data_IF_501461589687
#
_entry.id   IF_501461589687
#
_cell.length_a   1.000
_cell.length_b   1.000
_cell.length_c   1.000
_cell.angle_alpha   90.00
_cell.angle_beta   90.00
_cell.angle_gamma   90.00
#
_symmetry.space_group_name_H-M   'P 1'
#
loop_
_entity.id
_entity.type
_entity.pdbx_description
1 polymer ?
#
# COMPACT_ATOMS: atom_id res chain seq x y z
N UNK A 1 -0.58 8.89 28.55
CA UNK A 1 0.94 8.81 27.54
C UNK A 1 0.98 7.64 26.67
N UNK A 2 0.33 6.39 26.96
CA UNK A 2 0.39 5.06 25.64
C UNK A 2 -0.06 5.21 24.70
N UNK A 3 -1.05 5.68 24.66
CA UNK A 3 -1.63 5.87 23.24
C UNK A 3 -1.31 7.00 22.25
N UNK A 4 -0.52 7.83 22.42
CA UNK A 4 0.43 8.74 21.19
C UNK A 4 1.28 8.06 20.63
N UNK A 5 2.27 6.96 21.22
CA UNK A 5 2.90 7.01 20.89
C UNK A 5 2.86 5.76 20.28
N UNK A 6 1.84 4.91 20.53
CA UNK A 6 0.61 3.40 20.08
C UNK A 6 0.44 4.27 18.35
N UNK A 7 -0.24 5.47 18.22
CA UNK A 7 -0.04 6.07 17.24
C UNK A 7 0.55 6.21 16.34
N UNK A 8 1.89 6.90 17.05
CA UNK A 8 3.30 6.99 16.12
C UNK A 8 3.62 6.21 15.51
N UNK A 9 3.91 5.11 16.74
CA UNK A 9 4.10 3.71 15.67
C UNK A 9 3.32 2.74 14.92
N UNK A 10 2.54 3.39 14.15
CA UNK A 10 1.19 2.54 13.54
C UNK A 10 1.35 3.69 12.17
N UNK A 11 1.59 4.80 12.59
CA UNK A 11 1.96 5.54 11.50
C UNK A 11 3.41 5.77 10.58
N UNK A 12 4.45 5.61 11.43
CA UNK A 12 5.90 4.65 11.12
C UNK A 12 5.53 3.28 10.19
N UNK A 13 4.87 2.79 10.85
CA UNK A 13 4.77 1.50 10.25
C UNK A 13 4.00 1.47 8.75
N UNK A 14 3.32 2.49 8.50
CA UNK A 14 2.63 2.34 7.39
C UNK A 14 3.46 3.77 6.57
N UNK A 15 4.44 3.94 6.65
CA UNK A 15 5.50 5.16 5.85
C UNK A 15 6.81 4.10 5.77
N UNK A 16 7.03 3.02 6.50
CA UNK A 16 7.97 1.78 6.35
C UNK A 16 7.34 0.85 5.25
N UNK A 17 6.34 0.25 5.60
CA UNK A 17 5.70 -0.44 4.15
C UNK A 17 4.97 0.03 2.99
N UNK A 18 4.57 1.44 3.02
CA UNK A 18 5.20 2.36 1.45
C UNK A 18 6.56 2.28 0.76
N UNK A 19 7.40 1.84 2.29
CA UNK A 19 8.59 2.01 1.67
C UNK A 19 9.38 0.64 1.24
N UNK A 20 8.98 -0.15 1.82
CA UNK A 20 8.58 -1.20 0.79
C UNK A 20 7.91 -1.72 -0.35
N UNK A 21 6.76 -1.22 -0.70
CA UNK A 21 5.93 -1.69 -1.47
C UNK A 21 6.98 -0.81 -3.05
N UNK A 22 7.03 0.57 -2.42
CA UNK A 22 7.99 1.16 -3.55
C UNK A 22 9.09 0.26 -4.28
N UNK A 23 10.30 -0.20 -3.29
CA UNK A 23 11.16 -0.81 -3.38
C UNK A 23 11.12 -1.79 -4.23
N UNK A 24 9.78 -3.06 -3.54
CA UNK A 24 10.03 -4.01 -4.17
C UNK A 24 9.23 -4.42 -5.49
N UNK A 25 8.91 -2.73 -5.97
CA UNK A 25 8.03 -2.79 -7.72
C UNK A 25 9.64 -1.96 -7.97
N UNK A 26 10.40 -1.12 -7.63
CA UNK A 26 11.52 -0.95 -8.63
C UNK A 26 12.69 -1.91 -8.59
N UNK A 27 12.50 -3.13 -8.00
CA UNK A 27 13.34 -3.90 -7.88
C UNK A 27 12.98 -4.79 -9.11
N UNK A 28 11.45 -5.18 -9.03
CA UNK A 28 10.86 -6.04 -9.75
C UNK A 28 11.00 -5.34 -11.35
N UNK A 29 10.95 -4.37 -11.23
CA UNK A 29 10.51 -3.82 -12.71
C UNK A 29 12.16 -3.68 -13.05
N UNK A 30 13.10 -3.64 -12.19
CA UNK A 30 14.64 -3.39 -13.11
C UNK A 30 15.03 -5.19 -13.62
N UNK A 31 14.52 -5.74 -12.88
CA UNK A 31 14.95 -7.11 -13.15
C UNK A 31 14.22 -7.63 -14.54
N UNK A 32 12.88 -6.98 -14.73
CA UNK A 32 11.89 -7.48 -15.93
C UNK A 32 12.64 -6.66 -16.92
N UNK A 33 13.37 -5.18 -16.92
CA UNK A 33 13.93 -4.81 -18.15
C UNK A 33 15.17 -5.31 -18.10
N UNK A 34 16.21 -5.72 -17.73
CA UNK A 34 17.88 -5.88 -17.40
C UNK A 34 17.96 -7.38 -17.18
N UNK A 35 17.34 -8.11 -16.77
CA UNK A 35 17.53 -9.66 -17.04
C UNK A 35 16.86 -10.38 -17.87
N UNK A 36 15.75 -9.84 -18.51
CA UNK A 36 15.04 -10.73 -19.20
C UNK A 36 15.12 -10.04 -20.42
N UNK A 37 16.21 -10.95 -21.82
CA UNK A 37 16.01 -11.04 -22.74
C UNK A 37 15.25 -11.43 -23.93
N UNK A 38 13.69 -11.18 -23.37
CA UNK A 38 12.32 -11.51 -24.19
C UNK A 38 12.07 -9.73 -24.08
N UNK A 39 11.44 -10.31 -25.69
CA UNK A 39 10.84 -9.14 -26.16
C UNK A 39 9.41 -8.13 -25.44
N UNK A 40 9.34 -6.48 -25.46
CA UNK A 40 8.46 -6.45 -24.43
C UNK A 40 7.20 -6.32 -24.35
N UNK A 41 6.84 -7.21 -25.51
CA UNK A 41 5.34 -7.95 -25.38
C UNK A 41 5.15 -8.65 -24.35
N UNK A 42 5.91 -9.61 -24.43
CA UNK A 42 5.70 -10.89 -23.94
C UNK A 42 5.88 -10.76 -22.12
N UNK A 43 6.73 -9.40 -21.91
CA UNK A 43 7.01 -9.34 -19.98
C UNK A 43 5.52 -8.93 -19.31
N UNK A 44 4.76 -8.57 -19.70
CA UNK A 44 3.25 -8.30 -19.25
C UNK A 44 2.71 -9.85 -18.98
N UNK A 45 2.79 -10.54 -20.46
CA UNK A 45 1.72 -12.01 -20.22
C UNK A 45 2.40 -12.50 -19.37
N UNK A 46 3.89 -13.12 -18.96
CA UNK A 46 4.72 -13.38 -18.19
C UNK A 46 4.07 -13.03 -16.18
N UNK A 47 4.25 -11.35 -16.63
CA UNK A 47 3.56 -11.43 -15.11
C UNK A 47 2.41 -11.66 -14.78
N UNK A 48 1.56 -11.61 -15.81
CA UNK A 48 -0.14 -11.99 -15.89
C UNK A 48 0.11 -13.43 -15.48
N UNK A 49 0.96 -14.56 -16.00
CA UNK A 49 0.92 -16.10 -15.57
C UNK A 49 1.25 -16.16 -14.08
N UNK A 50 2.31 -15.17 -13.74
CA UNK A 50 2.81 -15.78 -12.55
C UNK A 50 2.01 -15.14 -11.64
N UNK A 51 1.05 -13.68 -11.78
CA UNK A 51 0.26 -13.85 -10.97
C UNK A 51 -1.36 -14.67 -11.18
N UNK A 52 -1.46 -14.61 -12.13
CA UNK A 52 -2.84 -16.06 -12.26
C UNK A 52 -2.52 -17.04 -11.47
N UNK A 53 -0.77 -17.52 -11.59
CA UNK A 53 -0.73 -18.78 -10.23
C UNK A 53 -0.93 -18.36 -9.01
N UNK A 54 -0.65 -17.53 -8.58
CA UNK A 54 -0.62 -17.30 -7.46
C UNK A 54 -2.01 -16.77 -7.14
N UNK A 55 -2.75 -16.46 -7.48
CA UNK A 55 -4.50 -16.17 -7.69
C UNK A 55 -5.25 -17.82 -7.76
N UNK A 56 -4.70 -18.67 -7.91
CA UNK A 56 -5.28 -20.03 -7.95
C UNK A 56 -5.08 -20.28 -6.49
N UNK A 57 -4.09 -20.31 -6.19
CA UNK A 57 -4.00 -20.24 -4.03
C UNK A 57 -4.60 -19.39 -3.52
N UNK A 58 -4.73 -18.25 -3.99
CA UNK A 58 -5.09 -16.58 -3.04
C UNK A 58 -6.03 -15.69 -3.91
N UNK A 59 -6.79 -16.41 -4.38
CA UNK A 59 -8.26 -15.56 -5.00
C UNK A 59 -8.68 -14.40 -4.72
N UNK A 60 -8.12 -14.09 -3.61
CA UNK A 60 -8.94 -12.60 -2.32
C UNK A 60 -7.47 -11.73 -3.47
N UNK A 61 -6.51 -11.94 -3.73
CA UNK A 61 -5.61 -11.07 -4.51
C UNK A 61 -6.51 -10.13 -5.76
N UNK A 62 -6.58 -11.32 -6.51
CA UNK A 62 -7.48 -10.96 -8.02
C UNK A 62 -8.71 -10.28 -7.93
N UNK A 63 -9.69 -9.78 -6.49
CA UNK A 63 -10.73 -9.47 -6.27
C UNK A 63 -11.04 -8.27 -6.26
N UNK A 64 -12.09 -7.47 -6.32
CA UNK A 64 -12.82 -6.79 -5.81
C UNK A 64 -11.96 -6.02 -4.39
N UNK A 65 -10.77 -5.49 -4.65
CA UNK A 65 -10.05 -5.07 -3.50
C UNK A 65 -11.07 -4.26 -2.80
N UNK A 66 -12.10 -3.25 -2.89
CA UNK A 66 -13.61 -3.03 -2.24
C UNK A 66 -13.85 -4.09 -0.94
N UNK A 67 -14.74 -5.18 -1.73
CA UNK A 67 -15.24 -5.95 -0.92
C UNK A 67 -14.62 -6.64 0.20
N UNK A 68 -13.18 -6.74 -0.11
CA UNK A 68 -11.94 -7.00 1.26
C UNK A 68 -11.75 -5.97 2.07
N UNK A 69 -11.71 -5.08 1.61
CA UNK A 69 -11.79 -3.95 2.68
C UNK A 69 -12.83 -3.09 3.20
N UNK A 70 -13.91 -3.58 2.55
CA UNK A 70 -15.06 -3.65 3.19
C UNK A 70 -15.61 -4.85 4.50
N UNK A 71 -14.94 -5.64 4.23
CA UNK A 71 -14.97 -7.07 5.13
C UNK A 71 -14.15 -6.39 6.19
N UNK A 72 -12.85 -6.14 5.66
CA UNK A 72 -12.19 -5.20 7.04
C UNK A 72 -12.74 -4.62 7.58
N UNK A 73 -12.87 -3.82 7.28
CA UNK A 73 -13.09 -2.41 8.11
C UNK A 73 -14.49 -2.70 8.65
N UNK A 74 -15.54 -3.84 8.42
CA UNK A 74 -16.57 -4.59 9.59
C UNK A 74 -15.92 -4.97 10.43
N UNK A 75 -14.46 -5.42 10.89
CA UNK A 75 -13.68 -6.03 11.57
C UNK A 75 -13.91 -7.83 11.54
N UNK A 76 -14.33 -8.53 10.21
CA UNK A 76 -14.37 -9.39 9.95
C UNK A 76 -13.45 -9.81 9.78
N UNK A 77 -11.92 -9.63 9.26
CA UNK A 77 -10.99 -10.14 8.75
C UNK A 77 -10.24 -10.85 9.73
N UNK A 78 -9.73 -12.20 9.69
CA UNK A 78 -8.72 -12.60 10.63
C UNK A 78 -6.88 -11.93 10.01
N UNK A 79 -6.36 -11.77 11.52
CA UNK A 79 -5.11 -10.71 11.51
C UNK A 79 -4.26 -11.48 10.69
N UNK A 80 -4.14 -13.08 10.94
CA UNK A 80 -3.28 -13.47 10.14
C UNK A 80 -3.34 -13.74 8.81
N UNK A 81 -4.94 -13.69 8.35
CA UNK A 81 -4.80 -13.65 6.80
C UNK A 81 -4.67 -11.69 6.19
N UNK A 82 -4.62 -11.09 6.78
CA UNK A 82 -4.58 -9.82 6.56
C UNK A 82 -3.20 -9.33 6.54
N UNK A 83 -1.80 -10.11 7.41
CA UNK A 83 -0.41 -9.71 7.22
C UNK A 83 -0.33 -11.07 6.05
N UNK A 84 -0.99 -11.71 5.88
CA UNK A 84 0.05 -12.61 3.96
C UNK A 84 -0.52 -11.65 3.08
N UNK A 85 -1.47 -11.22 3.10
CA UNK A 85 -2.51 -10.23 1.71
C UNK A 85 -1.30 -9.01 1.84
N UNK A 86 -0.81 -8.27 2.58
CA UNK A 86 -0.34 -7.58 2.70
C UNK A 86 0.92 -7.75 1.63
N UNK A 87 1.45 -8.64 2.60
CA UNK A 87 3.08 -9.14 1.54
C UNK A 87 2.57 -9.71 -0.46
N UNK A 88 1.84 -10.60 -0.26
CA UNK A 88 1.18 -11.33 -1.42
C UNK A 88 0.36 -9.70 -2.53
N UNK A 89 0.09 -9.06 -1.79
CA UNK A 89 -0.79 -7.86 -2.64
C UNK A 89 0.73 -6.90 -3.24
N UNK A 90 1.15 -6.64 -2.11
CA UNK A 90 2.84 -5.91 -2.63
C UNK A 90 3.81 -6.90 -3.64
N UNK A 91 3.96 -8.38 -3.74
CA UNK A 91 4.66 -9.01 -4.73
C UNK A 91 3.56 -9.15 -6.04
N UNK A 92 2.50 -9.13 -6.06
CA UNK A 92 1.64 -9.45 -7.60
C UNK A 92 1.76 -7.91 -7.78
N UNK A 93 1.36 -6.91 -6.97
CA UNK A 93 0.99 -5.76 -8.05
C UNK A 93 2.74 -5.31 -8.57
N UNK A 94 3.31 -4.99 -7.71
CA UNK A 94 4.81 -5.19 -8.24
C UNK A 94 5.42 -5.86 -9.65
N UNK A 95 4.52 -6.76 -9.69
CA UNK A 95 4.72 -8.38 -10.84
C UNK A 95 4.17 -7.75 -11.74
N UNK A 96 2.80 -7.18 -11.58
CA UNK A 96 1.53 -6.98 -12.56
C UNK A 96 2.38 -5.19 -13.54
N UNK A 97 2.88 -4.12 -12.40
CA UNK A 97 3.39 -3.01 -13.40
C UNK A 97 4.81 -3.46 -13.34
N UNK A 98 5.73 -4.17 -12.82
CA UNK A 98 7.04 -3.89 -13.09
C UNK A 98 7.01 -4.87 -14.45
N UNK A 99 6.20 -5.57 -14.69
CA UNK A 99 6.49 -6.40 -16.00
C UNK A 99 5.53 -5.57 -17.08
N UNK A 100 5.56 -3.91 -17.03
CA UNK A 100 4.70 -3.63 -17.84
C UNK A 100 3.22 -3.66 -18.55
N UNK A 101 2.30 -4.53 -17.27
CA UNK A 101 1.31 -4.32 -17.39
C UNK A 101 0.12 -3.25 -17.25
N UNK A 102 -0.81 -2.77 -17.38
CA UNK A 102 -1.60 -1.89 -17.19
C UNK A 102 -2.02 -1.64 -16.01
N UNK A 103 -1.95 -0.99 -15.03
CA UNK A 103 -2.10 -0.95 -13.48
C UNK A 103 -2.52 0.64 -13.10
N UNK A 104 -2.95 0.59 -11.80
CA UNK A 104 -2.70 1.99 -10.85
C UNK A 104 -1.99 1.21 -9.34
N UNK A 105 -1.41 2.15 -8.93
CA UNK A 105 -1.08 2.12 -7.90
C UNK A 105 -1.93 2.53 -6.24
N UNK A 106 -3.09 3.17 -6.93
CA UNK A 106 -3.32 3.74 -5.93
C UNK A 106 -4.56 2.76 -4.94
N UNK A 107 -5.48 1.70 -5.83
CA UNK A 107 -6.18 0.79 -4.89
C UNK A 107 -5.32 -0.06 -4.23
N UNK A 108 -4.41 -0.45 -5.03
CA UNK A 108 -3.42 -1.56 -3.83
C UNK A 108 -2.77 -0.99 -3.25
N UNK A 109 -2.51 0.52 -2.76
CA UNK A 109 -2.15 0.82 -1.84
C UNK A 109 -2.93 1.39 -0.85
N UNK A 110 -3.96 1.37 -1.31
CA UNK A 110 -5.19 1.32 0.00
C UNK A 110 -5.41 -0.01 0.46
N UNK A 111 -5.74 -0.60 0.12
CA UNK A 111 -5.83 -2.45 0.15
C UNK A 111 -4.87 -2.71 1.43
N UNK A 112 -2.96 -2.44 0.86
CA UNK A 112 -1.96 -2.85 1.49
C UNK A 112 -2.36 -2.03 2.97
N UNK A 113 -2.79 -0.90 2.71
CA UNK A 113 -2.92 0.00 3.88
C UNK A 113 -4.29 -0.48 4.87
N UNK A 114 -5.23 -1.20 4.35
CA UNK A 114 -6.23 -1.33 5.09
C UNK A 114 -5.75 -2.75 5.86
N UNK A 115 -5.04 -3.48 5.25
CA UNK A 115 -4.84 -5.45 6.13
C UNK A 115 -3.94 -4.62 6.57
N UNK A 116 -3.06 -3.64 6.76
CA UNK A 116 -1.65 -3.70 7.85
C UNK A 116 -2.59 -2.96 8.63
N UNK A 117 -3.24 -2.04 9.00
CA UNK A 117 -4.54 -1.77 9.96
C UNK A 117 -4.90 -2.42 10.52
N UNK A 118 -6.05 -3.22 9.48
CA UNK A 118 -6.38 -4.40 10.44
C UNK A 118 -5.12 -4.90 11.66
N UNK A 119 -4.38 -5.78 11.11
CA UNK A 119 -3.29 -6.26 11.76
C UNK A 119 -3.05 -5.55 12.79
N UNK A 120 -2.98 -4.15 12.62
CA UNK A 120 -2.08 -3.17 13.70
C UNK A 120 -3.11 -3.60 15.02
N UNK A 121 -4.08 -2.75 14.32
CA UNK A 121 -5.27 -1.93 14.97
C UNK A 121 -6.03 -3.56 15.79
N UNK A 122 -5.98 -5.07 15.40
CA UNK A 122 -6.22 -6.08 16.47
C UNK A 122 -5.15 -6.41 17.76
N UNK A 123 -3.89 -5.90 16.59
CA UNK A 123 -2.79 -6.15 18.08
C UNK A 123 -2.94 -5.85 18.79
N UNK A 124 -3.05 -4.32 18.78
CA UNK A 124 -3.01 -3.06 19.77
C UNK A 124 -4.44 -3.44 20.72
N UNK A 125 -5.22 -3.66 19.82
CA UNK A 125 -6.31 -4.08 20.63
C UNK A 125 -6.87 -5.27 21.19
N UNK A 126 -5.95 -6.22 21.07
CA UNK A 126 -5.51 -7.77 22.04
C UNK A 126 -5.01 -7.27 22.98
N UNK A 127 -3.37 -6.56 23.08
CA UNK A 127 -2.96 -5.74 23.75
C UNK A 127 -3.42 -4.80 25.01
N UNK A 128 -4.12 -3.86 24.77
CA UNK A 128 -4.68 -2.75 25.28
C UNK A 128 -6.36 -2.33 25.60
N UNK A 129 -6.82 -3.30 25.61
CA UNK A 129 -8.41 -3.13 24.44
C UNK A 129 -9.36 -1.82 25.32
N UNK A 130 -9.35 -1.91 26.96
CA UNK A 130 -9.80 -0.62 27.48
C UNK A 130 -9.42 1.04 26.88
N UNK A 131 -8.38 0.96 26.27
CA UNK A 131 -7.00 2.15 26.07
C UNK A 131 -7.22 2.45 24.28
N UNK A 132 -7.93 1.86 23.69
CA UNK A 132 -7.60 1.60 22.18
C UNK A 132 -9.14 2.03 21.65
N UNK A 133 -8.94 2.43 20.28
CA UNK A 133 -9.94 3.29 19.25
C UNK A 133 -10.58 1.38 19.08
N UNK A 134 -11.49 1.41 18.17
CA UNK A 134 -12.25 0.24 17.57
C UNK A 134 -11.09 -0.11 16.42
N UNK A 135 -10.47 -1.60 16.31
CA UNK A 135 -9.82 -2.23 14.77
C UNK A 135 -9.93 -1.02 13.44
N UNK A 136 -11.44 -0.94 13.40
CA UNK A 136 -11.74 -0.73 12.46
C UNK A 136 -11.10 0.79 11.77
N UNK A 137 -11.05 2.00 13.24
CA UNK A 137 -10.61 3.01 13.27
C UNK A 137 -9.20 3.13 12.30
N UNK A 138 -8.24 2.12 13.10
CA UNK A 138 -7.59 1.64 12.79
C UNK A 138 -7.07 1.29 10.81
N UNK A 139 -7.97 0.64 10.66
CA UNK A 139 -7.92 0.25 9.34
C UNK A 139 -8.28 1.20 8.33
N UNK A 140 -8.70 2.52 8.60
CA UNK A 140 -9.05 3.48 7.94
C UNK A 140 -7.92 4.17 7.99
N UNK A 141 -7.50 4.45 9.03
CA UNK A 141 -6.43 5.68 9.15
C UNK A 141 -5.24 4.83 8.62
N UNK A 142 -4.47 3.90 8.64
CA UNK A 142 -3.84 3.11 8.06
C UNK A 142 -3.84 3.38 6.69
N UNK A 143 -5.18 2.86 5.76
CA UNK A 143 -5.41 3.44 4.65
C UNK A 143 -5.13 4.35 3.75
N UNK A 144 -5.36 5.95 4.09
CA UNK A 144 -4.67 7.11 4.46
C UNK A 144 -3.19 7.37 4.31
N UNK A 145 -3.16 6.38 5.30
CA UNK A 145 -0.79 6.96 5.50
C UNK A 145 -0.27 6.12 4.61
N UNK A 146 -0.80 4.88 3.90
CA UNK A 146 0.11 4.15 3.08
C UNK A 146 0.17 4.56 1.87
N UNK A 147 -1.27 5.30 1.62
CA UNK A 147 -1.97 5.52 0.24
C UNK A 147 -0.80 7.33 -0.16
N UNK A 148 -1.38 8.22 1.16
CA UNK A 148 -0.69 9.12 0.99
C UNK A 148 0.72 9.23 1.24
N UNK A 149 1.38 8.39 1.74
CA UNK A 149 2.98 7.76 1.80
C UNK A 149 3.23 7.44 0.42
N UNK A 150 2.84 6.36 -0.34
CA UNK A 150 3.31 6.03 -2.32
C UNK A 150 3.32 7.32 -2.92
N UNK A 151 1.85 7.51 -2.64
CA UNK A 151 1.69 8.78 -3.91
C UNK A 151 2.02 9.68 -3.19
N UNK A 152 2.66 10.10 -2.16
CA UNK A 152 3.25 11.63 -1.77
C UNK A 152 1.54 12.86 -2.07
N UNK A 153 1.14 12.07 -1.89
CA UNK A 153 -0.31 13.28 -2.04
C UNK A 153 -1.38 13.18 -1.39
N UNK A 154 -0.98 13.62 0.40
CA UNK A 154 -1.50 13.89 1.74
C UNK A 154 -2.93 14.06 1.12
N UNK A 155 -3.18 15.03 0.90
CA UNK A 155 -4.62 16.02 0.69
C UNK A 155 -5.36 15.98 -0.70
N UNK A 156 -5.06 14.54 -1.70
CA UNK A 156 -5.74 13.82 -2.48
C UNK A 156 -5.98 12.94 -1.58
N UNK A 157 -5.75 12.16 -0.91
CA UNK A 157 -6.03 11.01 0.03
C UNK A 157 -6.77 10.91 0.95
N UNK A 158 -6.30 12.19 1.64
CA UNK A 158 -7.69 12.52 3.05
C UNK A 158 -8.57 12.82 1.88
N UNK A 159 -9.17 13.65 1.01
CA UNK A 159 -10.68 13.52 0.47
C UNK A 159 -10.81 12.87 0.47
N UNK A 160 -10.58 11.65 -0.28
CA UNK A 160 -10.92 10.81 -1.16
C UNK A 160 -11.25 9.27 -0.12
N UNK A 161 -10.56 9.72 0.97
CA UNK A 161 -11.34 8.93 2.24
C UNK A 161 -12.07 9.44 3.07
N UNK A 162 -12.37 10.65 3.12
CA UNK A 162 -13.47 11.42 3.83
C UNK A 162 -14.57 11.07 2.91
N UNK A 163 -14.50 11.02 1.52
CA UNK A 163 -15.48 10.45 0.78
C UNK A 163 -15.92 9.40 0.78
N UNK A 164 -15.12 8.51 0.89
CA UNK A 164 -15.44 6.65 1.39
C UNK A 164 -15.78 6.91 2.15
N UNK A 165 -15.53 7.08 3.68
CA UNK A 165 -16.31 6.69 4.68
C UNK A 165 -17.39 7.61 5.14
N UNK A 166 -17.88 8.73 4.67
CA UNK A 166 -18.14 9.78 5.05
C UNK A 166 -18.61 10.37 6.89
N UNK A 167 -17.76 10.20 7.12
CA UNK A 167 -17.34 9.91 8.79
C UNK A 167 -16.13 10.81 8.77
N UNK A 168 -16.55 12.30 9.66
CA UNK A 168 -16.13 13.28 10.07
C UNK A 168 -15.22 13.32 11.03
N UNK A 169 -15.47 12.18 12.10
CA UNK A 169 -14.68 12.50 13.42
C UNK A 169 -13.15 11.61 12.96
N UNK A 170 -12.85 10.96 11.65
CA UNK A 170 -12.10 10.33 11.28
C UNK A 170 -11.20 11.63 10.39
N UNK A 171 -11.33 12.76 9.84
CA UNK A 171 -10.52 13.55 9.24
C UNK A 171 -9.33 14.10 9.50
N UNK A 172 -9.42 14.21 11.26
CA UNK A 172 -8.00 14.87 11.96
C UNK A 172 -7.39 13.34 11.84
N UNK A 173 -7.31 12.22 12.57
CA UNK A 173 -6.57 11.20 12.33
C UNK A 173 -5.95 10.78 11.57
N UNK A 174 -6.84 10.82 10.31
CA UNK A 174 -6.37 10.70 8.53
C UNK A 174 -5.36 11.30 8.24
N UNK A 175 -5.84 12.78 8.83
CA UNK A 175 -4.66 13.44 8.20
C UNK A 175 -3.73 13.61 8.65
N UNK A 176 -3.36 13.31 9.85
CA UNK A 176 -1.71 13.28 10.83
C UNK A 176 -1.47 12.16 10.53
N UNK A 177 -2.31 10.92 9.96
CA UNK A 177 -1.60 9.91 9.61
C UNK A 177 -0.76 10.20 8.42
N UNK A 178 -1.59 10.69 7.43
CA UNK A 178 -0.87 11.09 5.92
C UNK A 178 0.32 11.75 6.02
N UNK A 179 0.36 12.66 6.79
CA UNK A 179 1.37 13.79 6.65
C UNK A 179 2.43 12.73 7.58
N UNK A 180 2.51 12.43 8.75
CA UNK A 180 3.35 11.63 9.41
C UNK A 180 3.80 10.27 8.11
N UNK A 181 3.08 9.89 7.54
CA UNK A 181 3.79 8.76 6.99
C UNK A 181 4.45 8.96 6.11
N UNK A 182 3.83 10.02 5.04
CA UNK A 182 4.53 10.79 3.93
C UNK A 182 5.87 11.29 4.52
N UNK A 183 5.67 11.99 5.71
CA UNK A 183 7.16 12.60 5.76
C UNK A 183 8.36 11.15 6.21
N UNK A 184 7.92 10.24 7.04
CA UNK A 184 8.24 8.97 7.16
C UNK A 184 8.70 8.03 6.04
N UNK A 185 8.54 8.42 5.50
CA UNK A 185 8.48 7.82 3.24
C UNK A 185 9.27 8.58 2.86
N UNK A 186 9.18 10.16 3.11
CA UNK A 186 10.43 10.90 2.38
C UNK A 186 11.86 11.26 2.99
N UNK A 187 12.00 10.66 3.98
CA UNK A 187 13.53 10.55 4.89
C UNK A 187 14.07 9.25 4.24
N UNK A 188 13.15 8.27 4.00
CA UNK A 188 14.38 7.56 3.21
C UNK A 188 13.93 7.17 1.28
N UNK A 189 13.50 8.10 1.06
CA UNK A 189 12.84 8.60 -0.40
C UNK A 189 12.62 9.71 -1.30
N UNK A 190 13.02 10.31 -1.79
CA UNK A 190 12.82 12.03 -1.81
C UNK A 190 11.57 12.03 -3.08
N UNK A 191 11.73 11.25 -3.59
CA UNK A 191 10.59 11.22 -4.88
C UNK A 191 9.14 10.12 -4.68
N UNK A 192 8.67 10.82 -4.89
CA UNK A 192 7.09 9.92 -5.21
C UNK A 192 7.62 8.56 -6.27
N UNK A 193 6.41 7.34 -5.99
CA UNK A 193 6.50 6.46 -7.33
C UNK A 193 6.54 7.04 -8.43
N UNK A 194 5.85 7.79 -8.49
CA UNK A 194 5.26 8.29 -9.89
C UNK A 194 6.83 9.22 -10.80
N UNK A 195 7.20 10.03 -9.93
CA UNK A 195 8.27 10.64 -10.11
C UNK A 195 9.57 9.87 -9.89
N UNK A 196 9.43 8.68 -9.61
CA UNK A 196 10.77 8.53 -9.72
C UNK A 196 10.59 7.48 -11.16
N UNK A 197 9.07 6.73 -11.56
CA UNK A 197 8.99 6.25 -12.87
C UNK A 197 9.53 6.79 -13.93
N UNK A 198 9.07 8.11 -13.74
CA UNK A 198 9.49 8.91 -14.80
C UNK A 198 11.09 9.28 -15.33
N UNK A 199 11.77 9.58 -13.98
CA UNK A 199 13.35 9.23 -13.81
C UNK A 199 13.27 8.25 -14.47
N UNK A 200 13.25 7.33 -13.86
CA UNK A 200 13.88 5.64 -14.61
C UNK A 200 13.64 5.80 -16.34
N UNK A 201 12.32 6.23 -16.48
CA UNK A 201 12.00 6.37 -18.06
C UNK A 201 12.79 7.35 -19.12
N UNK A 202 12.94 8.40 -18.36
CA UNK A 202 14.14 9.26 -18.91
C UNK A 202 15.29 9.14 -18.88
N UNK A 203 15.51 8.22 -17.75
CA UNK A 203 17.20 7.91 -17.84
C UNK A 203 17.66 6.61 -18.91
N UNK A 204 16.31 6.18 -19.13
CA UNK A 204 16.79 4.79 -19.97
C UNK A 204 16.69 5.53 -21.80
N UNK A 205 16.05 6.81 -21.97
CA UNK A 205 15.96 7.31 -23.01
C UNK A 205 17.40 8.03 -23.80
N UNK A 206 18.00 8.68 -22.67
CA UNK A 206 19.39 8.85 -22.60
C UNK A 206 19.15 10.41 -22.80
N UNK A 207 17.97 11.31 -22.28
CA UNK A 207 17.60 12.26 -22.41
C UNK A 207 18.07 13.34 -20.95
N UNK A 208 18.99 12.33 -20.04
CA UNK A 208 20.27 13.32 -19.28
C UNK A 208 21.35 13.91 -19.78
N UNK A 209 21.19 15.42 -20.09
CA UNK A 209 22.35 15.97 -20.19
C UNK A 209 22.60 16.71 -18.22
#
# INVERSE_FOLDING_TARGET
>A
MSNHRLRELGMIGAGVTARLFTFTYFYIQQTFEEKLDIPQYFKPALGGFIVGMISIFLPQILGNEYELMGQTLAGQMFWGMAFLLVFMKIMCTSITLGSGGMGGVFAPSLFIGSMLGAVFGSGVHWVFPALTASPETYTVVAMGAVAGAVMQAPLTNILMLFELTNDYTLILPIMVSCIVSAHTFQSFTKNSIYVQYLLNSISGIGLIY
#
